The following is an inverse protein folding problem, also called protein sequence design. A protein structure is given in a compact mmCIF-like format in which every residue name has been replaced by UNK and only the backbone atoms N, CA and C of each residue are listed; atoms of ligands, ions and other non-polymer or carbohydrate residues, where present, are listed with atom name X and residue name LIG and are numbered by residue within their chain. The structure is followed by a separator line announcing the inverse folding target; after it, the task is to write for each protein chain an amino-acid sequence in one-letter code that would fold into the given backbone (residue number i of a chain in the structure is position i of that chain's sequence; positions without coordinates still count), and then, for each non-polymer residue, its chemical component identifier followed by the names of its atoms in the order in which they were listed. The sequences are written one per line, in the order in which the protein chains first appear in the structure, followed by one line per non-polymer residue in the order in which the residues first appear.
data_IF_180782767691
#
_entry.id   IF_180782767691
#
_cell.length_a   1.000
_cell.length_b   1.000
_cell.length_c   1.000
_cell.angle_alpha   90.00
_cell.angle_beta   90.00
_cell.angle_gamma   90.00
#
_symmetry.space_group_name_H-M   'P 1'
#
loop_
_entity.id
_entity.type
_entity.pdbx_description
1 polymer ?
#
# COMPACT_ATOMS: atom_id res chain seq x y z
N UNK A 1 11.78 -16.94 7.91
CA UNK A 1 10.75 -15.96 7.08
C UNK A 1 11.97 -15.50 5.84
N UNK A 2 10.80 -15.27 4.92
CA UNK A 2 11.83 -14.39 3.67
C UNK A 2 11.18 -12.61 3.34
N UNK A 3 11.85 -12.08 3.38
CA UNK A 3 11.08 -10.82 2.81
C UNK A 3 11.96 -10.05 1.29
N UNK A 4 11.05 -9.51 0.96
CA UNK A 4 11.60 -9.08 -1.21
C UNK A 4 10.83 -8.00 -0.58
N UNK A 5 11.78 -6.70 -1.26
CA UNK A 5 11.18 -5.53 -1.30
C UNK A 5 11.34 -5.17 -3.06
N UNK A 6 9.48 -4.93 -2.96
CA UNK A 6 9.34 -4.70 -4.43
C UNK A 6 9.83 -3.37 -5.01
N UNK A 7 9.68 -2.24 -4.46
CA UNK A 7 9.79 -1.22 -4.68
C UNK A 7 9.96 -0.11 -3.25
N UNK A 8 11.23 0.85 -3.99
CA UNK A 8 11.46 1.66 -2.52
C UNK A 8 11.68 3.24 -3.29
N UNK A 9 11.89 4.27 -2.55
CA UNK A 9 12.98 5.76 -2.93
C UNK A 9 14.53 5.14 -3.11
N UNK A 10 15.14 4.25 -2.57
CA UNK A 10 16.67 3.69 -3.23
C UNK A 10 16.41 2.87 -4.27
N UNK A 11 14.98 2.20 -4.94
CA UNK A 11 15.34 1.57 -6.21
C UNK A 11 14.49 2.70 -7.15
N UNK A 12 14.45 3.56 -6.92
CA UNK A 12 13.96 4.82 -7.94
C UNK A 12 12.83 4.90 -8.64
N UNK A 13 11.53 4.66 -6.88
CA UNK A 13 10.53 4.84 -7.11
C UNK A 13 9.83 5.40 -6.01
N UNK A 14 8.45 6.18 -5.52
CA UNK A 14 7.68 6.36 -4.33
C UNK A 14 7.15 5.52 -3.79
N UNK A 15 7.13 5.49 -2.42
CA UNK A 15 6.54 4.52 -1.38
C UNK A 15 7.42 2.90 -1.20
N UNK A 16 6.76 2.47 -0.15
CA UNK A 16 7.60 1.23 -0.17
C UNK A 16 6.54 0.33 0.29
N UNK A 17 6.76 -0.95 -1.40
CA UNK A 17 6.14 -1.88 -1.14
C UNK A 17 6.99 -3.25 -0.81
N UNK A 18 6.31 -4.23 -0.26
CA UNK A 18 7.21 -5.37 0.13
C UNK A 18 6.71 -6.83 0.26
N UNK A 19 6.98 -8.17 0.13
CA UNK A 19 6.09 -9.09 0.44
C UNK A 19 6.80 -9.90 1.73
N UNK A 20 6.68 -10.61 2.70
CA UNK A 20 7.09 -11.29 3.46
C UNK A 20 6.37 -12.97 3.39
N UNK A 21 7.18 -13.60 3.94
CA UNK A 21 6.82 -15.43 3.66
C UNK A 21 6.99 -15.88 4.84
N UNK A 22 6.35 -15.55 5.17
CA UNK A 22 6.59 -16.03 6.86
C UNK A 22 4.80 -17.15 7.35
N UNK A 23 4.80 -18.20 7.97
CA UNK A 23 4.54 -19.37 8.29
C UNK A 23 3.07 -19.40 7.46
N UNK A 24 3.48 -20.26 6.31
CA UNK A 24 2.85 -20.31 5.03
C UNK A 24 1.95 -19.33 4.51
N UNK A 25 2.07 -17.80 4.74
CA UNK A 25 1.66 -16.91 4.37
C UNK A 25 2.43 -15.80 3.49
N UNK A 26 1.99 -15.27 2.55
CA UNK A 26 2.44 -14.32 1.57
C UNK A 26 1.57 -13.08 1.76
N UNK A 27 2.36 -12.24 2.53
CA UNK A 27 1.76 -11.21 2.99
C UNK A 27 2.31 -10.20 2.08
N UNK A 28 1.83 -9.16 1.62
CA UNK A 28 1.77 -7.54 0.87
C UNK A 28 1.62 -7.26 1.42
N UNK A 29 2.43 -6.21 1.46
CA UNK A 29 2.72 -4.80 2.60
C UNK A 29 2.67 -3.54 1.40
N UNK A 30 1.52 -2.62 1.60
CA UNK A 30 1.48 -1.07 0.98
C UNK A 30 1.76 -1.23 -0.61
N UNK A 31 0.76 -2.01 -1.33
CA UNK A 31 0.87 -2.75 -2.52
C UNK A 31 0.57 -1.43 -3.85
N UNK A 32 1.37 -0.40 -3.26
CA UNK A 32 0.84 0.97 -4.06
C UNK A 32 3.12 1.22 -4.59
N UNK A 33 2.50 1.97 -5.59
CA UNK A 33 3.95 2.71 -5.71
C UNK A 33 3.67 4.47 -6.84
N UNK A 34 4.27 4.66 -6.49
CA UNK A 34 4.31 6.15 -7.73
C UNK A 34 5.68 6.52 -8.06
N UNK A 35 5.66 7.81 -8.79
CA UNK A 35 6.45 8.72 -9.11
C UNK A 35 5.77 10.41 -9.09
N UNK A 36 6.40 11.29 -9.01
CA UNK A 36 6.35 12.53 -8.70
C UNK A 36 5.79 12.94 -10.44
N UNK A 37 4.52 13.36 -10.45
CA UNK A 37 4.21 13.36 -11.98
C UNK A 37 4.87 14.98 -12.77
N UNK A 38 4.93 16.16 -11.98
CA UNK A 38 5.23 16.94 -12.15
C UNK A 38 6.50 17.66 -11.17
N UNK A 39 7.72 17.55 -10.99
CA UNK A 39 8.45 17.98 -10.25
C UNK A 39 9.53 19.22 -10.75
N UNK A 40 8.89 20.46 -10.31
CA UNK A 40 10.44 21.88 -10.73
C UNK A 40 9.48 21.84 -12.23
N UNK A 41 8.41 21.57 -12.15
CA UNK A 41 7.66 21.83 -14.08
C UNK A 41 8.40 20.31 -14.70
N UNK A 42 9.24 19.10 -14.29
CA UNK A 42 9.60 18.69 -15.33
C UNK A 42 8.95 16.86 -14.77
N UNK A 43 9.09 15.99 -15.82
CA UNK A 43 8.39 14.82 -16.06
C UNK A 43 9.36 13.74 -15.42
N UNK A 44 8.72 12.86 -14.81
CA UNK A 44 10.15 11.94 -13.96
C UNK A 44 10.95 11.45 -15.51
N UNK A 45 12.43 11.15 -14.79
CA UNK A 45 13.60 11.01 -15.96
C UNK A 45 12.67 9.54 -16.48
N UNK A 46 12.91 9.19 -18.15
CA UNK A 46 12.86 7.46 -18.80
C UNK A 46 12.38 6.87 -18.04
N UNK A 47 14.09 6.37 -17.75
CA UNK A 47 14.47 4.99 -16.92
C UNK A 47 13.90 5.00 -15.32
N UNK A 48 13.44 6.00 -14.79
CA UNK A 48 12.09 5.89 -13.78
C UNK A 48 10.97 5.97 -14.03
N UNK A 49 10.67 5.93 -14.96
CA UNK A 49 9.34 5.54 -15.75
C UNK A 49 9.50 4.38 -15.84
N UNK A 50 10.69 3.58 -16.51
CA UNK A 50 10.65 2.04 -17.26
C UNK A 50 10.47 1.44 -15.78
N UNK A 51 11.56 1.83 -14.78
CA UNK A 51 11.37 1.07 -13.29
C UNK A 51 10.57 0.80 -12.85
N UNK A 52 9.68 2.28 -12.52
CA UNK A 52 8.12 2.06 -12.16
C UNK A 52 7.19 1.49 -12.54
N UNK A 53 7.60 1.13 -13.98
CA UNK A 53 6.51 -0.16 -14.54
C UNK A 53 6.74 -1.15 -14.17
N UNK A 54 8.02 -1.40 -13.93
CA UNK A 54 8.44 -3.05 -13.67
C UNK A 54 8.18 -3.18 -12.01
N UNK A 55 8.00 -2.25 -10.95
CA UNK A 55 7.56 -2.28 -10.26
C UNK A 55 5.88 -2.53 -9.69
N UNK A 56 5.34 -1.75 -10.75
CA UNK A 56 3.81 -2.17 -10.40
C UNK A 56 3.68 -3.73 -11.29
N UNK A 57 4.03 -3.92 -12.28
CA UNK A 57 4.33 -5.37 -12.49
C UNK A 57 4.01 -6.74 -11.53
N UNK A 58 5.63 -6.00 -10.62
CA UNK A 58 6.00 -7.02 -9.71
C UNK A 58 4.74 -6.84 -8.68
N UNK A 59 4.24 -5.78 -8.43
CA UNK A 59 3.07 -5.95 -7.48
C UNK A 59 2.04 -6.07 -7.47
N UNK A 60 1.56 -6.56 -9.02
CA UNK A 60 0.11 -7.03 -9.47
C UNK A 60 0.31 -8.37 -9.21
N UNK A 61 1.97 -8.88 -9.49
CA UNK A 61 2.04 -10.56 -10.02
C UNK A 61 2.01 -10.83 -7.83
N UNK A 62 2.50 -9.98 -7.23
CA UNK A 62 2.54 -10.32 -5.93
C UNK A 62 1.19 -10.68 -5.21
N UNK A 63 0.50 -9.50 -5.33
CA UNK A 63 -1.15 -9.82 -4.89
C UNK A 63 -1.97 -10.68 -6.14
N UNK A 64 -1.45 -11.18 -7.23
CA UNK A 64 -1.96 -12.48 -7.50
C UNK A 64 -1.84 -13.61 -6.50
N UNK A 65 -0.69 -13.80 -5.86
CA UNK A 65 -0.77 -15.13 -4.96
C UNK A 65 -0.87 -14.44 -3.31
N UNK A 66 -1.18 -13.52 -3.25
CA UNK A 66 -1.33 -13.01 -1.31
C UNK A 66 -2.07 -13.76 -0.86
N UNK A 67 -1.71 -14.08 0.22
CA UNK A 67 -2.94 -14.66 1.24
C UNK A 67 -3.48 -13.66 2.00
N UNK A 68 -2.46 -12.35 2.68
CA UNK A 68 -2.74 -11.08 2.78
C UNK A 68 -2.28 -9.93 2.82
N UNK A 69 -2.80 -8.69 2.93
CA UNK A 69 -3.04 -7.67 2.15
C UNK A 69 -3.28 -6.45 3.43
N UNK A 70 -1.86 -6.12 3.88
CA UNK A 70 -2.06 -4.82 4.49
C UNK A 70 -1.14 -3.50 3.97
N UNK A 71 -2.73 -2.83 4.55
CA UNK A 71 -2.71 -1.26 3.97
C UNK A 71 -2.15 -0.43 5.31
N UNK A 72 -0.69 -0.05 5.23
CA UNK A 72 -0.34 1.15 6.64
C UNK A 72 -1.13 2.31 6.99
N UNK A 73 -1.41 2.76 5.70
CA UNK A 73 -1.90 4.10 5.24
C UNK A 73 -2.34 4.29 3.80
N UNK A 74 -3.26 5.45 3.61
CA UNK A 74 -3.70 5.59 2.19
C UNK A 74 -3.33 6.55 0.81
N UNK A 75 -1.90 6.80 1.49
CA UNK A 75 -1.45 7.68 0.52
C UNK A 75 -0.93 6.87 -0.86
N UNK A 76 -0.90 7.48 -2.05
CA UNK A 76 -0.97 7.21 -3.48
C UNK A 76 0.41 6.43 -3.88
N UNK A 77 1.05 6.15 -3.16
CA UNK A 77 2.33 5.25 -3.10
C UNK A 77 2.44 4.25 -2.61
N UNK A 78 1.76 4.03 -1.53
CA UNK A 78 1.44 2.88 -0.89
C UNK A 78 0.28 2.28 -0.90
N UNK A 79 -0.99 2.36 -1.96
CA UNK A 79 -2.13 1.77 -2.48
C UNK A 79 -2.40 1.92 -3.65
N UNK A 80 -3.26 1.33 -4.43
CA UNK A 80 -3.49 0.80 -5.55
C UNK A 80 -4.76 2.15 -5.74
N UNK A 81 -4.72 3.10 -6.82
CA UNK A 81 -5.92 4.30 -7.02
C UNK A 81 -6.77 3.96 -7.78
N UNK A 82 -7.93 4.57 -7.44
CA UNK A 82 -9.51 4.54 -8.54
C UNK A 82 -8.99 5.71 -9.83
N UNK A 83 -8.54 6.55 -9.73
CA UNK A 83 -7.71 8.23 -10.26
C UNK A 83 -6.15 7.70 -10.30
N UNK A 84 -5.72 6.92 -10.57
CA UNK A 84 -4.51 6.80 -10.52
C UNK A 84 -3.57 7.79 -11.88
N UNK A 85 -2.83 8.10 -11.85
CA UNK A 85 -1.98 8.89 -13.04
C UNK A 85 -1.24 7.89 -13.35
N UNK A 86 -0.68 8.08 -14.67
CA UNK A 86 0.05 6.88 -15.43
C UNK A 86 1.97 6.42 -15.00
N UNK A 87 1.98 7.17 -13.32
CA UNK A 87 2.93 6.90 -12.96
C UNK A 87 2.48 6.08 -11.59
N UNK A 88 1.37 5.79 -11.46
CA UNK A 88 0.96 5.38 -9.96
C UNK A 88 0.26 3.79 -10.22
N UNK A 89 0.05 2.80 -9.44
CA UNK A 89 -0.58 2.31 -9.63
C UNK A 89 -2.36 1.79 -9.84
N UNK A 90 -2.81 1.23 -10.74
CA UNK A 90 -4.81 1.60 -10.83
C UNK A 90 -5.00 0.63 -10.00
N UNK A 91 -6.16 1.03 -9.46
CA UNK A 91 -6.92 -0.28 -8.87
C UNK A 91 -7.22 -1.50 -10.37
N UNK A 92 -7.70 -0.70 -11.18
CA UNK A 92 -8.10 -1.83 -12.03
C UNK A 92 -7.24 -2.68 -12.87
N UNK A 93 -6.11 -2.48 -12.59
CA UNK A 93 -5.04 -3.60 -12.79
C UNK A 93 -4.56 -4.81 -12.31
N UNK A 94 -5.05 -4.43 -10.51
CA UNK A 94 -5.02 -5.49 -9.61
C UNK A 94 -6.25 -6.69 -9.65
N UNK A 95 -5.49 -7.84 -9.06
CA UNK A 95 -6.76 -8.70 -9.11
C UNK A 95 -7.68 -8.77 -8.08
N UNK A 96 -8.82 -9.22 -7.92
CA UNK A 96 -9.67 -8.79 -6.94
C UNK A 96 -8.87 -9.43 -5.32
N UNK A 97 -9.53 -8.70 -4.69
CA UNK A 97 -9.73 -8.96 -3.30
C UNK A 97 -9.77 -10.00 -2.27
N UNK A 98 -11.29 -10.49 -2.74
CA UNK A 98 -12.16 -11.32 -2.66
C UNK A 98 -11.65 -12.57 -1.84
N UNK A 99 -10.67 -12.83 -2.08
CA UNK A 99 -10.13 -14.42 -1.10
C UNK A 99 -8.40 -13.89 -0.78
N UNK A 100 -8.36 -13.04 -0.28
CA UNK A 100 -7.39 -12.75 0.43
C UNK A 100 -7.78 -12.03 2.15
N UNK A 101 -7.04 -12.20 3.17
CA UNK A 101 -7.38 -11.31 4.18
C UNK A 101 -6.62 -9.95 4.40
N UNK A 102 -7.88 -8.95 4.17
CA UNK A 102 -7.03 -7.49 3.96
C UNK A 102 -6.93 -7.49 5.66
N UNK A 103 -6.13 -6.37 5.93
CA UNK A 103 -5.35 -6.19 7.64
C UNK A 103 -5.11 -4.15 6.95
N UNK A 104 -6.16 -3.46 6.65
CA UNK A 104 -5.89 -1.91 7.11
C UNK A 104 -6.27 -0.97 8.11
N UNK A 105 -5.49 -0.03 8.11
CA UNK A 105 -5.77 1.17 9.05
C UNK A 105 -6.79 1.40 9.24
N UNK A 106 -7.34 1.73 10.03
CA UNK A 106 -8.74 2.31 10.40
C UNK A 106 -9.44 3.66 9.77
N UNK A 107 -10.36 4.34 9.39
CA UNK A 107 -10.67 5.30 8.84
C UNK A 107 -10.31 6.56 9.81
N UNK A 108 -10.43 6.41 11.04
CA UNK A 108 -9.58 7.22 12.58
C UNK A 108 -8.38 8.43 11.91
N UNK A 109 -8.76 9.16 11.87
CA UNK A 109 -7.57 10.53 11.60
C UNK A 109 -6.95 10.73 10.11
N UNK A 110 -8.08 10.16 9.76
CA UNK A 110 -7.73 10.45 7.84
C UNK A 110 -8.28 11.69 7.47
N UNK A 111 -6.85 12.54 6.15
CA UNK A 111 -7.31 13.60 6.12
C UNK A 111 -8.78 13.09 4.95
N UNK A 112 -9.80 14.10 4.22
CA UNK A 112 -10.23 13.56 3.34
C UNK A 112 -9.99 12.95 1.99
N UNK A 113 -8.94 12.85 1.56
CA UNK A 113 -8.79 12.78 0.47
C UNK A 113 -8.03 11.36 0.74
N UNK A 114 -7.61 10.70 1.91
CA UNK A 114 -7.77 9.33 2.35
C UNK A 114 -8.48 8.60 2.80
N UNK A 115 -9.98 9.26 3.21
CA UNK A 115 -11.26 9.01 3.78
C UNK A 115 -11.49 8.36 1.92
N UNK A 116 -11.96 9.42 1.12
CA UNK A 116 -12.19 8.72 -0.44
C UNK A 116 -11.29 7.36 -1.10
N UNK A 117 -10.02 7.61 -0.86
CA UNK A 117 -9.54 6.64 -1.41
C UNK A 117 -9.58 5.26 -0.34
N UNK A 118 -9.79 5.43 0.90
CA UNK A 118 -10.43 3.80 1.84
C UNK A 118 -11.99 3.74 1.12
N UNK A 119 -12.66 4.62 1.27
CA UNK A 119 -14.05 4.66 0.23
C UNK A 119 -13.88 3.52 -0.91
N UNK A 120 -13.11 4.22 -1.76
CA UNK A 120 -12.53 3.55 -3.23
C UNK A 120 -12.24 2.09 -2.92
N UNK A 121 -11.49 1.88 -2.56
CA UNK A 121 -10.67 0.60 -2.07
C UNK A 121 -11.51 -0.40 -1.44
N UNK A 122 -12.33 0.25 -0.18
CA UNK A 122 -13.91 -0.52 0.31
C UNK A 122 -14.70 -0.93 -1.13
N UNK A 123 -14.71 -0.21 -2.08
CA UNK A 123 -15.69 -0.72 -3.23
C UNK A 123 -15.22 -1.37 -3.72
N UNK A 124 -14.19 -2.00 -4.24
CA UNK A 124 -12.72 -2.31 -5.02
C UNK A 124 -13.12 -3.92 -4.15
N UNK A 125 -12.83 -3.81 -2.80
CA UNK A 125 -13.16 -4.76 -2.23
C UNK A 125 -14.48 -5.51 -1.86
N UNK A 126 -15.11 -5.00 -2.51
CA UNK A 126 -16.64 -5.31 -2.31
C UNK A 126 -17.39 -5.31 -0.88
N UNK A 127 -15.98 -4.76 0.41
CA UNK A 127 -16.47 -4.86 1.64
C UNK A 127 -16.06 -3.68 2.29
N UNK A 128 -16.50 -3.42 3.85
CA UNK A 128 -16.02 -2.16 4.56
C UNK A 128 -14.34 -3.06 4.41
N UNK A 129 -13.55 -2.12 4.49
CA UNK A 129 -12.09 -2.55 5.13
C UNK A 129 -12.07 -2.86 6.25
N UNK A 130 -11.75 -3.78 6.90
CA UNK A 130 -11.91 -3.88 8.26
C UNK A 130 -10.36 -3.20 8.57
N UNK A 131 -10.96 -3.24 9.65
CA UNK A 131 -9.96 -1.60 10.79
C UNK A 131 -9.11 -2.82 11.00
N UNK A 132 -7.75 -3.04 11.42
CA UNK A 132 -6.61 -3.73 11.85
C UNK A 132 -5.49 -3.24 13.51
N UNK A 133 -6.12 -1.53 13.03
CA UNK A 133 -5.12 -1.65 14.40
C UNK A 133 -5.24 -2.09 15.74
N UNK A 134 -4.28 -2.40 16.66
CA UNK A 134 -4.04 -3.09 18.03
C UNK A 134 -4.37 -4.54 17.31
N UNK A 135 -4.83 -5.17 16.54
CA UNK A 135 -5.05 -6.46 16.27
C UNK A 135 -3.58 -6.98 16.16
N UNK A 136 -3.71 -8.76 16.47
CA UNK A 136 -2.58 -9.38 17.08
C UNK A 136 -3.25 -10.49 16.59
N UNK A 137 -2.72 -11.88 15.48
CA UNK A 137 -3.56 -13.04 14.95
C UNK A 137 -2.38 -14.27 15.19
N UNK A 138 -1.34 -13.76 16.13
CA UNK A 138 -0.08 -14.38 16.43
C UNK A 138 1.61 -14.56 15.14
N UNK A 139 0.89 -14.12 14.44
CA UNK A 139 2.22 -13.78 12.70
C UNK A 139 1.88 -12.75 12.77
N UNK A 140 0.81 -11.73 12.30
CA UNK A 140 0.68 -10.46 11.79
C UNK A 140 0.36 -9.87 13.05
N UNK A 141 0.72 -8.66 13.63
CA UNK A 141 0.32 -7.52 14.73
C UNK A 141 0.87 -6.43 14.01
N UNK A 142 -0.36 -5.06 14.69
CA UNK A 142 -0.20 -3.61 14.28
C UNK A 142 -0.29 -3.27 15.49
N UNK A 143 0.33 -1.82 15.35
CA UNK A 143 0.47 -0.50 16.54
C UNK A 143 -1.24 0.20 16.18
N UNK A 144 -1.49 0.89 17.54
CA UNK A 144 -2.13 1.70 17.81
C UNK A 144 -1.40 2.57 16.36
N UNK A 145 -2.86 3.55 15.68
CA UNK A 145 -2.28 5.09 14.61
C UNK A 145 -0.63 5.56 15.11
N UNK A 146 -0.36 5.75 14.49
CA UNK A 146 0.95 7.02 14.63
C UNK A 146 1.28 8.09 13.72
N UNK A 147 1.61 9.27 14.18
CA UNK A 147 1.93 10.63 13.49
C UNK A 147 2.33 10.07 11.99
N UNK A 148 2.16 10.35 10.91
CA UNK A 148 3.23 10.18 9.44
C UNK A 148 4.04 11.53 9.86
N UNK A 149 3.78 13.13 10.22
CA UNK A 149 4.40 13.96 10.13
C UNK A 149 3.80 14.56 11.28
N UNK A 150 3.70 16.16 11.40
CA UNK A 150 3.19 17.27 12.27
C UNK A 150 2.17 16.97 12.57
N UNK A 151 1.39 17.26 13.89
CA UNK A 151 -0.02 16.70 14.38
C UNK A 151 -0.98 18.08 13.32
N UNK A 152 -1.51 17.33 12.95
CA UNK A 152 -2.67 18.34 11.88
C UNK A 152 -2.63 17.96 10.82
N UNK A 153 -1.14 17.76 10.13
CA UNK A 153 -0.63 17.74 8.89
C UNK A 153 -1.54 16.61 8.24
N UNK A 154 -1.82 17.29 6.80
CA UNK A 154 -2.81 15.84 5.83
C UNK A 154 -1.97 14.94 5.59
N UNK A 155 -0.75 14.71 6.63
CA UNK A 155 -0.17 13.27 5.93
C UNK A 155 -0.35 12.26 6.76
N UNK A 156 -1.27 12.64 7.74
CA UNK A 156 -2.48 11.79 8.73
C UNK A 156 -1.45 10.90 9.60
N UNK A 157 -1.88 9.69 9.95
CA UNK A 157 -1.52 8.94 10.71
C UNK A 157 -1.15 7.19 9.82
N UNK A 158 -0.39 6.57 9.94
CA UNK A 158 -0.03 5.25 9.63
C UNK A 158 0.16 4.44 10.80
N UNK A 159 -0.53 3.13 10.59
CA UNK A 159 0.04 1.74 11.71
C UNK A 159 1.03 0.79 11.13
N UNK A 160 1.59 0.65 12.32
CA UNK A 160 3.04 -0.19 11.70
C UNK A 160 2.71 -1.61 11.95
N UNK A 161 3.29 -2.37 11.15
CA UNK A 161 3.02 -3.82 11.15
C UNK A 161 4.51 -4.33 11.69
N UNK A 162 3.95 -5.56 12.18
CA UNK A 162 5.10 -6.62 12.88
C UNK A 162 4.77 -7.93 12.78
N UNK A 163 5.45 -8.60 11.67
CA UNK A 163 5.76 -9.81 11.41
C UNK A 163 6.56 -11.10 11.95
N UNK A 164 6.48 -11.94 12.88
CA UNK A 164 6.94 -12.61 13.21
C UNK A 164 6.97 -14.47 12.99
N UNK A 165 7.82 -15.50 13.55
CA UNK A 165 7.59 -16.81 13.02
C UNK A 165 7.51 -17.28 14.66
#
# INVERSE_FOLDING_TARGET
MKIEVLGTESLGVRGLSCVVEAEGRTIVIDPGVALGYLRHRRLPHPHQVAVGAEVREKIVEALGRASDVVISHYHGDHIPLSDANPYQLSLSRIPPLDNVRLWCKGPHDLSDLAVQRWIDLSRFAGCILPDAEERDDGVISFSSPVPHGPRGSRLGTVMMTRIQE
#
